data_IF_945952278767
#
_entry.id   IF_945952278767
#
_cell.length_a   1.000
_cell.length_b   1.000
_cell.length_c   1.000
_cell.angle_alpha   90.00
_cell.angle_beta   90.00
_cell.angle_gamma   90.00
#
_symmetry.space_group_name_H-M   'P 1'
#
loop_
_entity.id
_entity.type
_entity.pdbx_description
1 polymer ?
#
# COMPACT_ATOMS: atom_id res chain seq x y z
N UNK A 1 24.67 -84.44 -1.61
CA UNK A 1 25.93 -84.21 -1.65
C UNK A 1 26.51 -82.68 -2.94
N UNK A 2 28.11 -82.26 -1.84
CA UNK A 2 28.42 -81.23 -2.28
C UNK A 2 28.43 -80.55 -3.78
N UNK A 3 28.77 -79.26 -3.86
CA UNK A 3 28.77 -78.48 -5.19
C UNK A 3 28.71 -77.61 -5.20
N UNK A 4 30.01 -76.78 -4.52
CA UNK A 4 30.08 -75.39 -4.61
C UNK A 4 30.51 -74.37 -5.88
N UNK A 5 29.73 -73.23 -6.51
CA UNK A 5 30.24 -72.42 -7.33
C UNK A 5 29.91 -71.21 -6.49
N UNK A 6 31.74 -70.62 -6.18
CA UNK A 6 31.97 -69.50 -5.53
C UNK A 6 31.95 -68.30 -6.97
N UNK A 7 31.25 -67.74 -6.53
CA UNK A 7 32.01 -66.03 -7.39
C UNK A 7 33.07 -65.60 -8.49
N UNK A 8 32.27 -65.20 -9.53
CA UNK A 8 33.27 -64.30 -10.34
C UNK A 8 32.64 -62.93 -9.63
N UNK A 9 33.40 -61.97 -9.30
CA UNK A 9 33.35 -60.31 -9.43
C UNK A 9 33.99 -60.13 -10.43
N UNK A 10 33.23 -59.07 -11.47
CA UNK A 10 34.16 -58.15 -11.96
C UNK A 10 33.79 -56.94 -12.13
N UNK A 11 34.43 -55.77 -11.87
CA UNK A 11 34.15 -54.00 -11.24
C UNK A 11 33.67 -53.70 -12.47
N UNK A 12 32.40 -53.09 -11.88
CA UNK A 12 32.01 -51.55 -12.70
C UNK A 12 32.66 -50.04 -12.21
N UNK A 13 33.81 -50.37 -13.14
CA UNK A 13 34.60 -48.50 -12.77
C UNK A 13 33.72 -47.49 -13.29
N UNK A 14 33.54 -46.47 -12.38
CA UNK A 14 32.66 -45.66 -12.24
C UNK A 14 33.61 -44.31 -13.72
N UNK A 15 32.93 -43.91 -14.82
CA UNK A 15 33.23 -43.03 -15.31
C UNK A 15 32.72 -41.46 -14.64
N UNK A 16 33.74 -40.72 -14.20
CA UNK A 16 34.04 -39.82 -13.96
C UNK A 16 33.82 -38.84 -15.11
N UNK A 17 32.81 -38.25 -15.80
CA UNK A 17 32.88 -37.18 -16.97
C UNK A 17 33.87 -35.72 -16.16
N UNK A 18 34.92 -35.68 -16.83
CA UNK A 18 35.38 -34.17 -16.52
C UNK A 18 35.01 -33.16 -17.08
N UNK A 19 34.18 -32.28 -16.98
CA UNK A 19 33.52 -30.47 -17.36
C UNK A 19 35.01 -29.95 -18.15
N UNK A 20 35.06 -29.99 -19.16
CA UNK A 20 36.53 -29.33 -19.89
C UNK A 20 35.72 -27.65 -19.13
N UNK A 21 36.45 -27.03 -19.07
CA UNK A 21 36.24 -25.33 -18.99
C UNK A 21 36.51 -24.77 -20.01
N UNK A 22 35.28 -24.19 -20.68
CA UNK A 22 35.46 -23.56 -22.40
C UNK A 22 35.27 -22.29 -21.91
N UNK A 23 36.27 -21.53 -22.37
CA UNK A 23 36.41 -19.99 -22.14
C UNK A 23 35.64 -19.13 -22.90
N UNK A 24 35.02 -19.73 -23.94
CA UNK A 24 33.97 -19.21 -24.71
C UNK A 24 32.45 -19.75 -24.33
N UNK A 25 32.24 -20.03 -23.35
CA UNK A 25 30.87 -19.97 -22.50
C UNK A 25 30.43 -19.37 -21.51
N UNK A 26 29.73 -18.09 -22.02
CA UNK A 26 29.44 -17.18 -21.36
C UNK A 26 28.61 -17.73 -20.11
N UNK A 27 28.65 -17.85 -18.69
CA UNK A 27 28.23 -18.25 -17.33
C UNK A 27 26.75 -17.59 -18.01
N UNK A 28 25.69 -18.67 -17.92
CA UNK A 28 24.40 -18.81 -17.92
C UNK A 28 23.45 -18.00 -17.43
N UNK A 29 24.35 -17.56 -16.20
CA UNK A 29 23.63 -16.47 -15.78
C UNK A 29 23.93 -15.06 -15.57
N UNK A 30 25.15 -14.67 -16.47
CA UNK A 30 24.92 -13.25 -16.82
C UNK A 30 24.29 -12.82 -17.39
N UNK A 31 23.44 -11.64 -17.14
CA UNK A 31 22.35 -10.79 -17.12
C UNK A 31 21.06 -11.03 -16.60
N UNK A 32 21.37 -12.34 -15.57
CA UNK A 32 19.97 -12.47 -15.17
C UNK A 32 20.12 -11.90 -14.07
N UNK A 33 18.96 -12.00 -13.51
CA UNK A 33 18.29 -11.66 -11.93
C UNK A 33 19.54 -12.46 -10.51
N UNK A 34 19.96 -13.75 -11.55
CA UNK A 34 20.86 -14.79 -10.33
C UNK A 34 22.18 -14.23 -10.22
N UNK A 35 22.32 -13.28 -11.49
CA UNK A 35 23.91 -12.24 -11.74
C UNK A 35 23.92 -10.95 -10.29
N UNK A 36 24.90 -10.97 -9.30
CA UNK A 36 25.06 -10.00 -8.67
C UNK A 36 24.14 -10.01 -7.58
N UNK A 37 22.99 -11.27 -6.91
CA UNK A 37 22.40 -11.11 -5.90
C UNK A 37 23.35 -12.20 -4.43
N UNK A 38 24.16 -11.07 -4.01
CA UNK A 38 24.80 -11.87 -2.75
C UNK A 38 23.92 -11.09 -2.07
N UNK A 39 23.90 -11.67 -0.84
CA UNK A 39 23.75 -11.60 0.72
C UNK A 39 23.50 -9.64 0.89
N UNK A 40 24.33 -9.10 0.76
CA UNK A 40 25.08 -7.58 0.39
C UNK A 40 24.22 -6.35 -0.61
N UNK A 41 23.42 -7.31 -1.20
CA UNK A 41 23.02 -6.50 -2.53
C UNK A 41 21.22 -6.92 -2.73
N UNK A 42 20.83 -7.19 -1.72
CA UNK A 42 18.87 -7.46 -2.00
C UNK A 42 18.62 -5.73 -2.10
N UNK A 43 18.06 -5.31 -3.00
CA UNK A 43 17.15 -4.43 -3.20
C UNK A 43 16.10 -4.40 -1.96
N UNK A 44 16.27 -3.90 -0.43
CA UNK A 44 15.41 -3.72 0.57
C UNK A 44 14.99 -2.20 0.85
N UNK A 45 13.97 -1.93 1.75
CA UNK A 45 14.11 -0.45 2.09
C UNK A 45 14.90 -0.73 3.13
N UNK A 46 15.78 0.48 3.24
CA UNK A 46 16.48 0.04 4.65
C UNK A 46 15.70 0.36 6.21
N UNK A 47 16.35 -0.11 6.79
CA UNK A 47 15.68 0.37 8.35
C UNK A 47 17.04 0.60 9.03
N UNK A 48 17.49 2.00 9.66
CA UNK A 48 18.71 2.19 10.33
C UNK A 48 18.56 2.09 11.21
N UNK A 49 19.86 1.62 12.14
CA UNK A 49 20.07 0.78 12.78
C UNK A 49 19.30 1.65 14.44
N UNK A 50 18.78 0.53 15.05
CA UNK A 50 18.12 1.56 16.73
C UNK A 50 16.98 2.39 16.00
N UNK A 51 16.66 2.67 14.71
CA UNK A 51 15.27 3.29 14.22
C UNK A 51 14.39 1.80 14.89
N UNK A 52 13.32 2.20 15.60
CA UNK A 52 12.43 1.12 15.38
C UNK A 52 11.02 1.65 14.32
N UNK A 53 10.89 2.48 14.22
CA UNK A 53 10.00 3.17 13.28
C UNK A 53 10.50 2.35 11.68
N UNK A 54 8.90 1.73 11.00
CA UNK A 54 8.74 1.44 9.78
C UNK A 54 9.06 2.90 8.86
N UNK A 55 9.27 2.52 8.00
CA UNK A 55 9.57 3.59 6.73
C UNK A 55 8.85 4.42 6.55
N UNK A 56 7.35 4.03 6.91
CA UNK A 56 6.20 5.27 6.50
C UNK A 56 6.03 5.89 7.59
N UNK A 57 6.96 5.70 9.15
CA UNK A 57 6.71 6.67 10.01
C UNK A 57 8.02 7.93 10.18
N UNK A 58 8.86 7.83 8.79
CA UNK A 58 9.82 8.35 8.99
C UNK A 58 10.20 9.52 7.73
N UNK A 59 8.90 10.91 8.50
CA UNK A 59 8.55 11.55 8.08
C UNK A 59 9.66 13.01 7.83
N UNK A 60 9.97 13.42 7.24
CA UNK A 60 10.93 14.63 6.90
C UNK A 60 11.06 16.03 7.23
N UNK A 61 10.60 16.62 6.16
CA UNK A 61 10.21 18.31 6.22
C UNK A 61 8.25 18.08 6.17
N UNK A 62 7.53 18.37 7.09
CA UNK A 62 6.17 18.28 6.99
C UNK A 62 5.72 19.36 7.63
N UNK A 63 3.99 19.96 7.17
CA UNK A 63 3.76 20.75 7.77
C UNK A 63 2.55 19.82 8.57
N UNK A 64 2.19 20.53 10.00
CA UNK A 64 0.68 19.78 10.37
C UNK A 64 -0.84 20.93 10.56
N UNK A 65 -1.51 20.53 10.16
CA UNK A 65 -3.16 21.72 10.60
C UNK A 65 -3.98 20.56 11.24
N UNK A 66 -4.57 21.03 12.40
CA UNK A 66 -5.51 20.42 12.78
C UNK A 66 -6.69 20.54 12.52
N UNK A 67 -8.12 19.95 12.54
CA UNK A 67 -9.17 19.73 12.01
C UNK A 67 -10.23 19.62 12.93
N UNK A 68 -11.24 20.28 13.29
CA UNK A 68 -12.10 19.27 14.16
C UNK A 68 -13.64 18.62 12.79
N UNK A 69 -13.78 17.73 12.75
CA UNK A 69 -14.72 17.62 11.38
C UNK A 69 -15.72 16.47 12.11
N UNK A 70 -17.29 16.83 12.16
CA UNK A 70 -18.34 16.15 12.67
C UNK A 70 -17.74 15.68 14.63
N UNK A 71 -16.99 16.72 15.09
CA UNK A 71 -17.29 16.51 16.53
C UNK A 71 -15.69 16.02 17.46
N UNK A 72 -14.73 15.29 15.71
CA UNK A 72 -14.00 14.81 15.86
C UNK A 72 -12.27 15.93 15.61
N UNK A 73 -11.32 15.28 16.24
CA UNK A 73 -9.98 16.11 16.03
C UNK A 73 -9.19 14.87 14.93
N UNK A 74 -9.12 15.58 13.79
CA UNK A 74 -7.80 15.00 12.86
C UNK A 74 -6.66 16.00 12.74
N UNK A 75 -5.71 15.22 13.34
CA UNK A 75 -4.32 16.52 12.80
C UNK A 75 -3.90 15.75 11.16
N UNK A 76 -3.73 16.32 10.30
CA UNK A 76 -3.26 16.51 8.81
C UNK A 76 -1.88 16.76 8.84
N UNK A 77 -1.42 15.78 8.45
CA UNK A 77 0.76 16.34 8.21
C UNK A 77 1.13 15.99 7.23
N UNK A 78 1.32 17.09 6.04
CA UNK A 78 1.73 16.89 4.88
C UNK A 78 3.07 17.39 4.69
N UNK A 79 3.94 15.91 4.02
CA UNK A 79 5.25 16.10 4.16
C UNK A 79 5.68 17.02 2.41
N UNK A 80 6.44 17.78 2.59
CA UNK A 80 7.04 18.00 1.78
C UNK A 80 7.48 17.26 0.15
N UNK A 81 6.80 17.49 -1.49
CA UNK A 81 6.95 16.97 -2.11
C UNK A 81 8.26 16.93 -2.93
N UNK A 82 8.72 15.85 -4.25
CA UNK A 82 10.38 16.34 -4.68
C UNK A 82 9.28 17.39 -5.97
N UNK A 83 10.14 17.51 -6.98
CA UNK A 83 9.34 19.00 -7.93
C UNK A 83 8.91 18.09 -8.57
N UNK A 84 9.00 16.68 -9.17
CA UNK A 84 8.20 15.81 -9.84
C UNK A 84 6.97 15.34 -9.41
N UNK A 85 6.31 15.10 -7.67
CA UNK A 85 5.57 14.40 -7.11
C UNK A 85 4.42 15.39 -6.91
N UNK A 86 3.02 14.97 -6.78
CA UNK A 86 2.35 15.76 -6.05
C UNK A 86 1.59 15.08 -4.92
N UNK A 87 0.95 15.69 -4.35
CA UNK A 87 -0.16 15.23 -3.22
C UNK A 87 -1.54 15.52 -4.34
N UNK A 88 -2.33 14.99 -4.76
CA UNK A 88 -3.59 15.18 -5.40
C UNK A 88 -4.60 15.50 -5.27
N UNK A 89 -4.27 15.14 -3.40
CA UNK A 89 -5.53 15.64 -2.87
C UNK A 89 -5.15 16.92 -2.05
N UNK A 90 -5.99 17.76 -1.77
CA UNK A 90 -5.56 18.60 -0.27
C UNK A 90 -6.64 19.00 0.57
N UNK A 91 -5.93 19.22 2.10
CA UNK A 91 -6.68 18.61 3.37
C UNK A 91 -8.31 18.88 2.82
N UNK A 92 -8.56 20.46 2.31
CA UNK A 92 -9.90 20.16 2.06
C UNK A 92 -10.41 19.53 1.40
N UNK A 93 -10.00 19.00 0.44
CA UNK A 93 -10.81 17.88 -0.70
C UNK A 93 -10.91 16.69 0.71
N UNK A 94 -10.03 16.43 0.99
CA UNK A 94 -9.99 15.05 2.20
C UNK A 94 -10.86 15.54 3.44
N UNK A 95 -10.64 16.69 3.75
CA UNK A 95 -11.56 17.46 5.00
C UNK A 95 -13.43 17.20 4.28
N UNK A 96 -13.63 17.22 3.13
CA UNK A 96 -15.03 17.31 2.44
C UNK A 96 -15.60 15.89 2.77
N UNK A 97 -14.98 15.12 2.04
CA UNK A 97 -14.86 13.60 1.86
C UNK A 97 -15.37 12.88 3.44
N UNK A 98 -14.11 13.25 4.36
CA UNK A 98 -14.63 12.75 5.69
C UNK A 98 -15.84 13.07 6.19
N UNK A 99 -16.22 14.45 6.27
CA UNK A 99 -17.74 15.36 6.77
C UNK A 99 -19.24 14.20 6.26
N UNK A 100 -18.37 13.27 5.05
CA UNK A 100 -20.09 12.17 4.59
C UNK A 100 -19.85 10.68 5.45
N UNK A 101 -18.45 10.49 6.45
CA UNK A 101 -18.21 9.77 6.84
C UNK A 101 -18.87 9.53 8.25
N UNK A 102 -19.75 8.77 8.99
CA UNK A 102 -20.60 8.63 9.84
C UNK A 102 -19.48 8.88 11.01
N UNK A 103 -19.71 9.88 12.41
CA UNK A 103 -18.39 10.12 13.00
C UNK A 103 -18.59 8.45 13.96
N UNK A 104 -19.57 8.05 13.91
CA UNK A 104 -19.01 6.50 14.80
C UNK A 104 -17.74 5.74 14.20
N UNK A 105 -17.64 5.95 13.18
CA UNK A 105 -16.55 5.39 12.37
C UNK A 105 -15.33 5.48 12.38
N UNK A 106 -15.43 7.05 13.20
CA UNK A 106 -14.20 7.26 13.11
C UNK A 106 -13.45 6.77 14.42
N UNK A 107 -14.02 6.11 14.86
CA UNK A 107 -12.94 5.59 16.35
C UNK A 107 -12.23 6.89 17.26
N UNK A 108 -10.61 6.33 16.80
CA UNK A 108 -9.47 6.86 17.82
C UNK A 108 -8.67 6.94 16.36
N UNK A 109 -8.95 6.75 15.13
CA UNK A 109 -8.32 7.32 14.20
C UNK A 109 -8.14 8.96 14.40
N UNK A 110 -6.81 9.31 14.10
CA UNK A 110 -6.77 11.45 14.36
C UNK A 110 -5.71 11.36 13.66
N UNK A 111 -4.93 10.54 12.73
CA UNK A 111 -4.01 11.43 11.77
C UNK A 111 -4.00 10.98 10.62
N UNK A 112 -4.24 11.74 9.49
CA UNK A 112 -4.14 12.34 8.33
C UNK A 112 -2.78 12.44 7.66
N UNK A 113 -2.01 11.34 7.10
CA UNK A 113 -0.64 11.80 6.13
C UNK A 113 -0.90 12.09 4.94
N UNK A 114 -0.70 12.79 4.57
CA UNK A 114 -0.08 13.24 3.03
C UNK A 114 2.08 13.20 2.71
N UNK A 115 1.70 11.67 2.27
CA UNK A 115 3.39 11.56 2.57
C UNK A 115 4.44 11.30 1.35
N UNK A 116 5.43 11.66 0.95
CA UNK A 116 6.28 11.54 -0.10
C UNK A 116 7.48 10.21 0.28
N UNK A 117 7.31 9.35 -1.27
CA UNK A 117 7.33 8.09 -0.36
C UNK A 117 8.81 8.05 -1.05
N UNK A 118 10.21 7.33 -0.88
CA UNK A 118 11.35 7.75 -1.49
C UNK A 118 11.22 6.44 -2.84
N UNK A 119 12.17 6.76 -3.53
CA UNK A 119 11.87 6.20 -4.54
C UNK A 119 12.39 4.30 -4.37
N UNK A 120 12.89 3.99 -3.47
CA UNK A 120 13.16 2.40 -3.16
C UNK A 120 12.04 2.10 -2.65
N UNK A 121 10.79 2.90 -2.05
CA UNK A 121 9.77 2.45 -1.39
C UNK A 121 8.52 2.33 -2.68
N UNK A 122 8.68 3.41 -3.27
CA UNK A 122 7.49 3.52 -4.59
C UNK A 122 7.70 2.16 -5.60
N UNK A 123 9.51 1.56 -5.56
CA UNK A 123 9.12 -0.10 -6.47
C UNK A 123 8.76 -0.89 -5.63
N UNK A 124 9.18 -1.04 -3.99
CA UNK A 124 9.15 -1.98 -3.85
C UNK A 124 7.47 -2.56 -3.11
N UNK A 125 6.97 -1.46 -2.51
CA UNK A 125 5.66 -1.22 -1.78
C UNK A 125 5.33 -0.16 -2.34
N UNK A 126 4.26 0.29 -3.76
CA UNK A 126 3.75 1.27 -4.01
C UNK A 126 2.21 1.14 -3.78
N UNK A 127 1.75 1.84 -3.32
CA UNK A 127 0.40 2.14 -3.31
C UNK A 127 -0.27 3.38 -3.22
N UNK A 128 -1.73 3.66 -3.33
CA UNK A 128 -2.39 4.79 -2.95
C UNK A 128 -2.48 5.48 -1.79
N UNK A 129 -2.60 4.48 -0.65
CA UNK A 129 -2.53 5.07 0.49
C UNK A 129 -2.76 3.59 1.13
N UNK A 130 -2.54 3.80 2.52
CA UNK A 130 -2.53 2.71 3.63
C UNK A 130 -3.60 2.96 4.99
N UNK A 131 -4.14 2.04 5.65
CA UNK A 131 -4.14 2.10 6.72
C UNK A 131 -3.17 1.63 8.04
N UNK A 132 -2.68 2.40 8.91
CA UNK A 132 -1.59 1.94 10.09
C UNK A 132 -2.70 2.18 11.30
N UNK A 133 -2.68 1.07 11.98
CA UNK A 133 -3.59 0.58 13.20
C UNK A 133 -2.88 1.41 14.26
N UNK A 134 -1.74 1.44 14.34
CA UNK A 134 -0.72 1.92 15.39
C UNK A 134 0.76 2.83 14.73
N UNK A 135 0.13 4.54 14.51
CA UNK A 135 1.43 4.81 14.17
C UNK A 135 1.92 5.89 14.87
N UNK A 136 3.14 5.87 14.91
CA UNK A 136 4.30 6.34 15.75
C UNK A 136 4.40 7.95 15.28
N UNK A 137 4.04 8.76 15.51
CA UNK A 137 3.83 10.38 15.39
C UNK A 137 4.65 11.22 16.50
N UNK A 138 5.47 12.03 16.55
CA UNK A 138 5.62 13.19 18.04
C UNK A 138 5.77 12.53 19.17
N UNK A 139 6.12 11.14 19.39
CA UNK A 139 6.11 10.49 20.48
C UNK A 139 4.51 9.78 21.24
N UNK A 140 3.52 9.83 20.06
CA UNK A 140 2.45 9.49 20.36
C UNK A 140 1.93 8.30 19.57
N UNK A 141 1.12 7.54 19.65
CA UNK A 141 0.72 6.45 18.91
C UNK A 141 -0.63 6.62 18.45
N UNK A 142 -1.41 6.98 16.99
CA UNK A 142 -2.49 6.86 17.14
C UNK A 142 -3.11 5.66 15.24
N UNK A 143 -4.19 5.83 15.54
CA UNK A 143 -4.24 5.32 14.00
C UNK A 143 -4.03 5.95 12.97
N UNK A 144 -3.86 5.84 11.74
CA UNK A 144 -3.32 6.79 10.45
C UNK A 144 -4.27 6.69 9.24
N UNK A 145 -4.72 7.22 8.66
CA UNK A 145 -4.41 6.61 7.20
C UNK A 145 -3.61 7.75 6.76
N UNK A 146 -2.68 7.07 5.40
CA UNK A 146 -1.82 7.65 4.64
C UNK A 146 -1.88 7.91 3.47
N UNK A 147 -1.90 8.39 2.79
CA UNK A 147 -1.65 8.52 0.89
C UNK A 147 -0.60 8.91 0.48
N UNK A 148 -0.20 8.60 -0.16
CA UNK A 148 1.49 8.94 -0.59
C UNK A 148 1.17 10.14 -2.08
N UNK A 149 2.31 10.41 -2.23
CA UNK A 149 2.76 11.00 -3.21
C UNK A 149 2.89 10.59 -4.97
N UNK A 150 2.40 11.07 -6.05
CA UNK A 150 2.70 10.36 -6.90
C UNK A 150 3.51 10.95 -7.52
N UNK A 151 4.43 10.47 -8.14
CA UNK A 151 5.16 10.56 -9.17
C UNK A 151 4.86 11.17 -10.69
N UNK A 152 4.47 12.33 -11.30
CA UNK A 152 3.58 12.42 -12.44
C UNK A 152 4.10 12.13 -13.87
N UNK A 153 5.53 11.78 -13.63
CA UNK A 153 6.59 11.56 -14.56
C UNK A 153 6.44 10.27 -14.83
N UNK A 154 6.63 9.33 -13.90
CA UNK A 154 5.86 7.78 -13.68
C UNK A 154 4.49 7.33 -14.70
N UNK A 155 4.54 6.53 -14.90
CA UNK A 155 3.30 5.74 -15.94
C UNK A 155 3.34 4.81 -14.91
N UNK A 156 1.83 4.50 -15.10
CA UNK A 156 0.86 3.10 -14.77
C UNK A 156 1.12 2.56 -15.39
N UNK A 157 1.43 1.28 -14.72
CA UNK A 157 2.16 -0.15 -16.34
C UNK A 157 1.04 -1.07 -15.11
N UNK A 158 0.45 -2.08 -15.84
CA UNK A 158 -0.43 -2.95 -15.66
C UNK A 158 -0.09 -4.04 -16.55
N UNK A 159 0.21 -5.56 -16.24
CA UNK A 159 0.54 -6.50 -17.29
C UNK A 159 -1.09 -7.11 -17.59
N UNK A 160 -1.26 -7.63 -18.90
CA UNK A 160 -2.20 -8.35 -19.28
C UNK A 160 -2.41 -9.99 -18.72
N UNK A 161 -1.47 -10.53 -18.64
CA UNK A 161 -2.00 -11.64 -17.58
C UNK A 161 -1.93 -11.09 -16.36
N UNK A 162 -3.22 -10.88 -15.63
CA UNK A 162 -4.07 -10.80 -14.47
C UNK A 162 -4.02 -11.64 -13.90
N UNK A 163 -3.90 -11.72 -12.03
CA UNK A 163 -5.00 -12.76 -10.98
C UNK A 163 -6.51 -11.95 -11.25
N UNK A 164 -7.48 -12.72 -10.92
CA UNK A 164 -8.77 -12.31 -10.50
C UNK A 164 -8.93 -10.71 -9.22
N UNK A 165 -8.11 -10.39 -8.94
CA UNK A 165 -7.96 -9.71 -8.02
C UNK A 165 -7.11 -8.28 -8.44
N UNK A 166 -6.34 -8.22 -9.85
CA UNK A 166 -5.81 -7.23 -10.73
C UNK A 166 -6.54 -7.07 -11.43
N UNK A 167 -7.42 -7.90 -12.02
CA UNK A 167 -8.54 -7.61 -12.58
C UNK A 167 -9.60 -6.70 -12.24
N UNK A 168 -10.06 -7.37 -10.97
CA UNK A 168 -10.84 -5.86 -10.37
C UNK A 168 -10.18 -4.74 -10.16
N UNK A 169 -9.16 -4.55 -10.13
CA UNK A 169 -8.61 -3.32 -9.16
C UNK A 169 -8.19 -2.82 -10.59
N UNK A 170 -7.68 -2.94 -11.79
CA UNK A 170 -7.53 -2.62 -13.18
C UNK A 170 -8.68 -1.97 -13.83
N UNK A 171 -9.94 -2.39 -13.35
CA UNK A 171 -11.59 -2.32 -13.79
C UNK A 171 -12.19 -1.07 -13.35
N UNK A 172 -11.61 -0.76 -11.91
CA UNK A 172 -11.72 0.44 -10.88
C UNK A 172 -10.97 1.49 -11.09
N UNK A 173 -9.73 0.79 -11.38
CA UNK A 173 -8.17 2.14 -12.12
C UNK A 173 -9.25 2.99 -13.62
N UNK A 174 -9.35 2.10 -14.01
CA UNK A 174 -10.56 2.65 -15.55
C UNK A 174 -11.68 3.28 -15.15
N UNK A 175 -12.76 2.76 -14.15
CA UNK A 175 -13.30 3.83 -13.69
C UNK A 175 -13.35 4.96 -12.45
N UNK A 176 -12.21 4.87 -12.54
CA UNK A 176 -11.64 6.36 -11.42
C UNK A 176 -11.03 7.01 -12.92
N UNK A 177 -10.85 6.82 -13.70
CA UNK A 177 -10.90 7.53 -15.39
C UNK A 177 -9.43 7.62 -16.06
N UNK A 178 -9.08 6.46 -15.64
CA UNK A 178 -7.24 6.09 -15.99
C UNK A 178 -6.89 5.95 -17.65
N UNK A 179 -6.81 6.35 -18.47
CA UNK A 179 -6.88 5.90 -19.75
C UNK A 179 -5.51 5.17 -20.29
N UNK A 180 -6.41 4.17 -19.80
CA UNK A 180 -5.34 2.95 -20.42
C UNK A 180 -5.30 2.47 -21.99
N UNK A 181 -3.58 2.42 -22.03
CA UNK A 181 -3.30 2.25 -23.66
C UNK A 181 -2.99 1.12 -23.65
N UNK A 182 -3.38 -0.11 -24.48
CA UNK A 182 -3.13 -1.24 -24.89
C UNK A 182 -1.52 -1.44 -25.27
N UNK A 183 -0.26 -2.03 -25.13
CA UNK A 183 0.60 -2.57 -25.26
C UNK A 183 0.72 -3.75 -26.33
N UNK A 184 1.87 -4.04 -26.67
CA UNK A 184 1.71 -5.70 -26.82
C UNK A 184 2.03 -7.07 -25.12
N UNK A 185 2.30 -6.21 -24.31
CA UNK A 185 2.46 -7.02 -23.02
C UNK A 185 1.43 -6.63 -21.90
N UNK A 186 1.28 -4.90 -21.73
CA UNK A 186 0.84 -4.40 -20.53
C UNK A 186 0.09 -3.52 -21.32
N UNK A 187 -0.78 -2.78 -20.51
CA UNK A 187 -1.65 -1.29 -20.58
C UNK A 187 -1.03 -0.69 -19.82
N UNK A 188 -0.53 0.75 -20.40
CA UNK A 188 0.11 1.76 -19.66
C UNK A 188 -1.03 2.90 -19.69
N UNK A 189 -0.72 3.49 -18.43
CA UNK A 189 -1.75 5.00 -18.08
C UNK A 189 -0.61 5.94 -17.84
N UNK A 190 -1.14 7.55 -17.99
CA UNK A 190 -0.22 8.34 -17.66
C UNK A 190 -0.61 8.99 -15.71
N UNK A 191 0.45 9.41 -15.61
CA UNK A 191 -0.50 9.61 -13.92
C UNK A 191 -0.65 11.50 -14.40
N UNK A 192 -2.20 11.23 -14.70
CA UNK A 192 -2.81 12.97 -14.74
C UNK A 192 -3.38 13.29 -12.99
N UNK A 193 -2.93 14.01 -13.02
CA UNK A 193 -3.59 14.69 -11.42
C UNK A 193 -4.83 14.38 -11.09
N UNK A 194 -5.91 14.84 -11.85
CA UNK A 194 -7.36 14.80 -12.23
C UNK A 194 -7.53 13.00 -11.40
N UNK A 195 -6.99 11.96 -11.85
CA UNK A 195 -7.63 10.50 -12.31
C UNK A 195 -6.79 10.00 -10.61
N UNK A 196 -5.27 10.40 -10.48
CA UNK A 196 -4.51 10.70 -9.36
C UNK A 196 -5.87 10.75 -7.95
N UNK A 197 -6.44 11.86 -7.91
CA UNK A 197 -7.21 12.45 -7.31
C UNK A 197 -8.48 11.43 -6.87
N UNK A 198 -8.72 11.53 -8.01
CA UNK A 198 -10.39 10.48 -8.12
C UNK A 198 -10.06 8.77 -7.65
N UNK A 199 -8.84 8.46 -7.83
CA UNK A 199 -8.19 6.75 -7.04
C UNK A 199 -8.34 6.98 -5.23
N UNK A 200 -7.47 8.38 -5.43
CA UNK A 200 -6.85 8.47 -3.87
C UNK A 200 -7.93 9.07 -2.88
N UNK A 201 -8.55 9.91 -3.36
CA UNK A 201 -10.02 10.85 -2.55
C UNK A 201 -11.37 9.95 -2.82
N UNK A 202 -11.89 9.27 -3.54
CA UNK A 202 -12.76 8.70 -3.84
C UNK A 202 -13.32 7.22 -3.74
N UNK A 203 -11.95 6.51 -3.68
CA UNK A 203 -12.13 5.40 -3.38
C UNK A 203 -10.65 4.58 -2.55
N UNK A 204 -9.35 5.11 -2.44
CA UNK A 204 -8.58 4.80 -1.57
C UNK A 204 -9.28 5.76 -0.11
N UNK A 205 -8.99 6.77 0.26
CA UNK A 205 -9.50 7.34 1.60
C UNK A 205 -10.85 6.51 1.97
N UNK A 206 -12.22 6.53 1.08
CA UNK A 206 -12.83 5.64 2.00
C UNK A 206 -12.81 4.01 2.13
N UNK A 207 -11.75 3.60 1.42
CA UNK A 207 -11.33 2.29 1.46
C UNK A 207 -10.54 2.04 2.87
N UNK A 208 -10.02 2.70 3.34
CA UNK A 208 -8.69 2.79 4.66
C UNK A 208 -9.62 3.08 5.31
N UNK A 209 -10.91 4.08 5.35
CA UNK A 209 -11.77 3.77 6.50
C UNK A 209 -12.39 2.25 6.84
N UNK A 210 -12.62 2.19 5.43
CA UNK A 210 -13.61 1.07 5.67
C UNK A 210 -12.98 -0.52 6.69
N UNK A 211 -11.79 -0.38 5.70
CA UNK A 211 -10.49 -1.21 6.90
C UNK A 211 -10.49 -0.69 8.57
N UNK A 212 -10.42 0.22 8.35
CA UNK A 212 -10.11 0.46 10.40
C UNK A 212 -11.79 0.28 10.76
N UNK A 213 -12.93 0.71 10.15
CA UNK A 213 -14.57 0.67 10.28
C UNK A 213 -14.22 -1.37 11.07
N UNK A 214 -13.75 -2.26 9.99
CA UNK A 214 -13.83 -3.74 9.96
C UNK A 214 -13.20 -3.93 11.40
N UNK A 215 -12.16 -2.88 11.58
CA UNK A 215 -11.73 -3.46 13.21
C UNK A 215 -12.17 -2.77 14.32
N UNK A 216 -12.85 -1.68 14.05
CA UNK A 216 -13.43 -1.20 15.14
C UNK A 216 -14.74 -2.00 15.71
N UNK A 217 -15.45 -2.81 14.45
CA UNK A 217 -16.28 -3.84 14.61
C UNK A 217 -15.94 -4.91 15.34
N UNK A 218 -14.85 -5.70 14.94
CA UNK A 218 -14.16 -6.66 15.39
C UNK A 218 -13.46 -7.02 16.46
N UNK A 219 -12.89 -5.92 16.78
CA UNK A 219 -12.08 -5.18 17.72
C UNK A 219 -12.60 -4.19 19.20
N UNK A 220 -12.73 -3.48 18.74
CA UNK A 220 -12.80 -2.28 19.79
C UNK A 220 -14.60 -2.15 20.54
N UNK A 221 -15.65 -2.21 19.34
CA UNK A 221 -17.22 -1.98 19.57
C UNK A 221 -17.50 -3.35 20.51
N UNK A 222 -16.88 -4.61 20.24
CA UNK A 222 -17.55 -5.72 21.28
C UNK A 222 -16.98 -5.78 22.76
N UNK A 223 -16.09 -4.74 22.64
CA UNK A 223 -15.44 -4.60 24.05
C UNK A 223 -16.20 -3.65 25.25
N UNK A 224 -16.26 -3.75 26.36
CA UNK A 224 -16.70 -3.00 27.18
C UNK A 224 -15.47 -2.33 28.24
N UNK A 225 -16.12 -1.43 29.04
CA UNK A 225 -14.78 -0.31 29.87
C UNK A 225 -14.53 -1.31 30.99
N UNK A 226 -15.20 -2.29 31.23
CA UNK A 226 -14.78 -2.83 32.31
C UNK A 226 -13.80 -4.52 32.34
N UNK A 227 -13.72 -4.71 30.56
CA UNK A 227 -12.88 -5.72 29.88
C UNK A 227 -11.48 -5.62 30.50
N UNK A 228 -11.03 -7.06 30.67
CA UNK A 228 -9.35 -7.25 30.96
C UNK A 228 -8.55 -7.02 29.43
N UNK A 229 -7.48 -6.86 29.84
CA UNK A 229 -6.61 -6.46 28.55
C UNK A 229 -6.47 -7.42 27.90
N UNK A 230 -6.28 -9.11 28.33
CA UNK A 230 -6.32 -10.49 27.91
C UNK A 230 -7.41 -10.35 26.53
N UNK A 231 -8.82 -10.31 26.77
CA UNK A 231 -9.51 -10.11 26.02
C UNK A 231 -9.50 -9.34 24.76
N UNK A 232 -9.25 -7.84 24.71
CA UNK A 232 -8.69 -7.17 24.13
C UNK A 232 -7.71 -7.70 22.86
N UNK A 233 -6.76 -8.27 23.49
CA UNK A 233 -5.86 -8.67 22.61
C UNK A 233 -6.05 -10.03 22.02
N UNK A 234 -7.24 -10.81 22.39
CA UNK A 234 -7.66 -12.06 22.11
C UNK A 234 -8.07 -11.73 20.51
N UNK A 235 -9.03 -10.90 20.66
CA UNK A 235 -9.58 -10.21 19.70
C UNK A 235 -9.15 -9.74 18.45
N UNK A 236 -7.99 -9.05 19.12
CA UNK A 236 -6.92 -8.14 18.32
C UNK A 236 -6.11 -9.09 17.04
N UNK A 237 -5.65 -10.16 17.64
CA UNK A 237 -5.54 -11.24 17.41
C UNK A 237 -5.99 -11.88 16.38
N UNK A 238 -7.35 -12.63 16.69
CA UNK A 238 -8.23 -12.90 15.72
C UNK A 238 -8.22 -12.02 14.64
N UNK A 239 -8.80 -10.50 14.83
CA UNK A 239 -8.54 -9.76 13.80
C UNK A 239 -7.74 -10.24 12.69
N UNK A 240 -6.48 -9.99 12.99
CA UNK A 240 -4.80 -9.79 12.24
C UNK A 240 -5.13 -11.35 11.48
N UNK A 241 -5.74 -12.51 12.34
CA UNK A 241 -5.92 -13.87 11.43
C UNK A 241 -6.61 -14.06 10.68
N UNK A 242 -7.39 -13.10 10.33
CA UNK A 242 -8.60 -13.06 9.37
C UNK A 242 -8.51 -12.99 7.66
N UNK A 243 -8.85 -13.95 6.68
CA UNK A 243 -8.24 -13.83 5.77
C UNK A 243 -8.14 -12.66 4.88
N UNK A 244 -7.24 -12.06 4.23
CA UNK A 244 -7.14 -10.70 3.49
C UNK A 244 -8.01 -10.80 2.71
N UNK A 245 -8.76 -11.92 2.28
CA UNK A 245 -9.89 -11.36 0.95
C UNK A 245 -10.88 -11.13 1.31
N UNK A 246 -11.25 -11.41 2.97
CA UNK A 246 -12.27 -10.72 3.99
C UNK A 246 -12.47 -9.54 4.08
N UNK A 247 -11.01 -8.98 4.55
CA UNK A 247 -10.83 -7.81 5.13
C UNK A 247 -11.00 -6.53 3.95
N UNK A 248 -10.29 -6.91 2.46
CA UNK A 248 -10.44 -6.57 1.43
C UNK A 248 -11.97 -6.17 0.90
N UNK A 249 -12.56 -6.83 1.31
CA UNK A 249 -14.14 -7.39 0.45
C UNK A 249 -14.82 -6.48 1.55
N UNK A 250 -14.51 -6.42 2.50
CA UNK A 250 -15.36 -5.53 3.50
C UNK A 250 -15.01 -4.33 3.15
N UNK A 251 -13.81 -3.35 3.14
CA UNK A 251 -13.32 -2.58 2.69
C UNK A 251 -13.52 -1.87 1.48
N UNK A 252 -13.86 -2.82 0.23
CA UNK A 252 -14.17 -2.06 -0.78
C UNK A 252 -15.51 -2.17 -1.04
N UNK A 253 -16.54 -2.98 -0.07
CA UNK A 253 -17.92 -2.31 -0.04
C UNK A 253 -17.95 -1.59 0.90
N UNK A 254 -17.59 -1.08 2.02
CA UNK A 254 -17.65 0.36 2.58
C UNK A 254 -17.75 1.46 1.61
N UNK A 255 -16.54 1.25 1.00
CA UNK A 255 -15.93 2.62 -0.13
C UNK A 255 -16.68 2.14 -0.97
N UNK A 256 -17.46 1.51 -1.87
CA UNK A 256 -18.28 1.70 -2.87
C UNK A 256 -19.69 1.94 -2.43
N UNK A 257 -20.23 1.94 -1.01
CA UNK A 257 -21.04 1.97 -0.34
C UNK A 257 -21.27 4.13 -0.10
N UNK A 258 -20.34 4.36 -0.02
CA UNK A 258 -20.19 6.02 0.46
C UNK A 258 -19.85 6.22 -0.78
N UNK A 259 -19.31 5.74 -1.69
CA UNK A 259 -19.20 6.43 -3.20
C UNK A 259 -20.77 6.79 -3.96
N UNK A 260 -21.43 5.47 -4.06
CA UNK A 260 -22.61 5.27 -4.56
C UNK A 260 -23.63 6.67 -4.07
N UNK A 261 -23.64 6.63 -2.89
CA UNK A 261 -23.98 7.54 -1.57
C UNK A 261 -23.99 8.71 -2.21
N UNK A 262 -22.67 9.05 -2.17
CA UNK A 262 -22.47 10.63 -2.78
C UNK A 262 -22.45 10.97 -3.85
N UNK A 263 -22.25 10.00 -4.89
CA UNK A 263 -22.61 9.96 -6.49
C UNK A 263 -24.15 10.54 -6.57
N UNK A 264 -25.06 9.82 -6.21
CA UNK A 264 -26.56 9.72 -6.06
C UNK A 264 -26.90 11.36 -5.81
N UNK A 265 -26.38 11.65 -4.32
CA UNK A 265 -26.83 13.26 -4.30
C UNK A 265 -25.67 14.43 -4.33
N UNK A 266 -25.38 13.47 -5.65
CA UNK A 266 -24.16 14.96 -6.92
C UNK A 266 -23.36 15.77 -5.62
N UNK A 267 -22.72 14.83 -4.78
CA UNK A 267 -21.62 15.58 -3.92
C UNK A 267 -19.95 15.60 -4.49
N UNK A 268 -20.03 14.36 -5.09
CA UNK A 268 -18.79 13.59 -6.14
C UNK A 268 -19.54 13.42 -7.36
N UNK A 269 -18.61 13.72 -8.30
CA UNK A 269 -17.18 14.12 -8.07
C UNK A 269 -17.32 15.81 -7.77
N UNK A 270 -16.43 16.77 -7.08
CA UNK A 270 -16.12 17.81 -7.13
C UNK A 270 -15.11 18.30 -7.53
N UNK A 271 -15.01 19.84 -7.38
CA UNK A 271 -13.25 20.66 -8.21
C UNK A 271 -12.92 20.90 -6.91
N UNK A 272 -11.41 20.48 -7.13
CA UNK A 272 -10.51 20.66 -5.88
C UNK A 272 -10.72 22.19 -5.62
N UNK A 273 -10.74 21.95 -3.72
CA UNK A 273 -10.69 22.74 -3.43
C UNK A 273 -9.42 23.39 -2.59
N UNK A 274 -8.90 23.99 -3.58
CA UNK A 274 -7.31 24.68 -3.72
C UNK A 274 -7.71 26.16 -2.19
N UNK A 275 -6.87 26.21 -1.45
CA UNK A 275 -6.71 27.44 -1.27
C UNK A 275 -5.77 28.23 -2.01
N UNK A 276 -6.21 29.46 -2.51
CA UNK A 276 -5.35 29.98 -2.44
C UNK A 276 -4.81 30.73 -1.48
N UNK A 277 -3.57 30.18 -1.95
CA UNK A 277 -2.26 31.13 -1.19
C UNK A 277 -2.32 32.58 -1.62
N UNK A 278 -3.21 33.26 -0.53
CA UNK A 278 -3.12 34.47 -0.65
C UNK A 278 -1.79 35.10 -0.37
N UNK A 279 -0.58 35.61 -0.91
CA UNK A 279 0.44 35.99 -0.56
C UNK A 279 1.59 35.91 -1.45
N UNK A 280 1.27 36.60 -2.10
CA UNK A 280 2.87 37.67 -2.22
C UNK A 280 3.01 37.02 -4.53
N UNK A 281 2.71 38.28 -5.09
CA UNK A 281 2.52 39.12 -6.48
C UNK A 281 2.77 40.35 -5.96
N UNK A 282 3.80 40.65 -6.72
CA UNK A 282 4.41 42.61 -5.80
C UNK A 282 4.86 42.75 -5.07
#
# INVERSE_FOLDING_TARGET
>A
MNGSRKSFKTLCHNFKTFTVYNPIRRNRNIGTDNQGFGRNNQLVISSPYGDLKSFYERLVNYRKESRVINGHEFIFVVEETRENSIHSCSINDITKIIEYIPSKDYGDLKLIILRQPKRKEEILSPVWGRLIYSYEFENDYFPAVILDAIDTEKKLFWPKKQTIEDQKEFERLKADGHPFIETKRNFIAEFKPEFIRNTQLYRTLPHEFGHYVHYLEVVEKPGNDEEDYDEKEKRMDLYFSLPKSEKETFAHKYADTLKTKLIDKNIIPFEPEHKLQSGLVL
#
